data_IF_537004802913
#
_entry.id   IF_537004802913
#
_cell.length_a   1.000
_cell.length_b   1.000
_cell.length_c   1.000
_cell.angle_alpha   90.00
_cell.angle_beta   90.00
_cell.angle_gamma   90.00
#
_symmetry.space_group_name_H-M   'P 1'
#
loop_
_entity.id
_entity.type
_entity.pdbx_description
1 polymer ?
#
# COMPACT_ATOMS: atom_id res chain seq x y z
N UNK A 1 11.87 -24.98 5.42
CA UNK A 1 10.35 -25.30 4.00
C UNK A 1 10.96 -23.86 3.08
N UNK A 2 10.95 -24.07 2.29
CA UNK A 2 11.16 -22.85 1.16
C UNK A 2 9.90 -22.23 1.03
N UNK A 3 9.68 -20.56 0.28
CA UNK A 3 8.70 -20.18 0.18
C UNK A 3 8.77 -19.44 -1.35
N UNK A 4 7.89 -19.39 -1.97
CA UNK A 4 7.43 -18.44 -3.49
C UNK A 4 6.25 -17.64 -3.46
N UNK A 5 7.02 -16.55 -3.78
CA UNK A 5 5.89 -15.72 -4.38
C UNK A 5 6.31 -15.78 -6.08
N UNK A 6 5.13 -15.66 -6.88
CA UNK A 6 5.56 -14.93 -8.49
C UNK A 6 4.42 -14.48 -9.11
N UNK A 7 4.09 -13.67 -10.01
CA UNK A 7 3.27 -13.22 -10.82
C UNK A 7 2.22 -12.00 -10.03
N UNK A 8 2.43 -11.87 -8.61
CA UNK A 8 1.51 -11.13 -8.12
C UNK A 8 1.59 -9.65 -8.19
N UNK A 9 0.09 -9.40 -7.40
CA UNK A 9 -0.14 -7.89 -7.15
C UNK A 9 -0.61 -7.07 -6.02
N UNK A 10 0.09 -6.71 -5.13
CA UNK A 10 -0.23 -6.61 -3.44
C UNK A 10 -0.45 -5.25 -3.77
N UNK A 11 -1.51 -4.67 -3.45
CA UNK A 11 -1.63 -2.82 -3.36
C UNK A 11 -2.43 -2.52 -1.95
N UNK A 12 -1.22 -1.73 -1.66
CA UNK A 12 -1.50 -0.90 -0.07
C UNK A 12 -1.89 -1.70 1.34
N UNK A 13 -0.83 -2.50 1.28
CA UNK A 13 -0.04 -3.67 2.59
C UNK A 13 0.03 -2.51 3.62
N UNK A 14 -0.76 -2.41 4.23
CA UNK A 14 -0.18 -1.48 6.12
C UNK A 14 0.41 -1.99 6.77
N UNK A 15 1.15 -3.24 6.55
CA UNK A 15 2.63 -3.93 7.26
C UNK A 15 3.82 -4.43 6.36
N UNK A 16 4.06 -5.01 6.48
CA UNK A 16 5.40 -6.36 6.27
C UNK A 16 4.27 -6.69 4.74
N UNK A 17 4.59 -6.49 3.56
CA UNK A 17 4.37 -7.11 2.36
C UNK A 17 4.46 -8.20 2.24
N UNK A 18 5.77 -8.92 2.36
CA UNK A 18 5.83 -10.23 2.71
C UNK A 18 6.61 -10.51 4.44
N UNK A 19 6.15 -11.22 5.09
CA UNK A 19 6.23 -11.48 6.50
C UNK A 19 7.15 -13.04 6.36
N UNK A 20 8.61 -13.02 6.70
CA UNK A 20 9.41 -14.19 7.12
C UNK A 20 9.84 -14.55 8.41
N UNK A 21 9.02 -14.44 9.26
CA UNK A 21 9.19 -14.64 10.62
C UNK A 21 9.99 -15.70 10.77
N UNK A 22 9.75 -17.21 9.83
CA UNK A 22 10.67 -18.44 10.00
C UNK A 22 11.98 -18.49 9.37
N UNK A 23 12.57 -17.35 8.75
CA UNK A 23 13.72 -16.92 8.45
C UNK A 23 14.32 -18.23 7.02
N UNK A 24 13.07 -18.48 6.49
CA UNK A 24 13.44 -19.52 5.17
C UNK A 24 13.98 -18.96 4.32
N UNK A 25 14.14 -20.19 3.08
CA UNK A 25 14.90 -19.43 1.81
C UNK A 25 13.58 -19.22 1.18
N UNK A 26 13.65 -18.28 0.62
CA UNK A 26 12.70 -18.04 -0.34
C UNK A 26 12.76 -17.10 -1.90
N UNK A 27 12.02 -16.94 -2.69
CA UNK A 27 11.69 -16.42 -4.01
C UNK A 27 11.00 -15.68 -4.24
N UNK A 28 11.26 -14.52 -5.12
CA UNK A 28 10.05 -13.32 -5.37
C UNK A 28 10.36 -13.26 -6.59
N UNK A 29 9.47 -13.45 -7.57
CA UNK A 29 9.82 -13.38 -8.90
C UNK A 29 8.53 -12.51 -9.71
N UNK A 30 8.29 -11.68 -10.84
CA UNK A 30 7.85 -10.98 -11.50
C UNK A 30 6.67 -10.69 -10.50
N UNK A 31 6.61 -9.76 -9.29
CA UNK A 31 5.53 -9.32 -8.73
C UNK A 31 5.78 -8.21 -8.94
N UNK A 32 5.11 -7.25 -8.61
CA UNK A 32 4.25 -5.75 -8.22
C UNK A 32 3.75 -5.68 -6.66
N UNK A 33 4.69 -5.00 -5.80
CA UNK A 33 4.07 -4.51 -4.66
C UNK A 33 3.50 -3.28 -4.50
N UNK A 34 2.79 -2.69 -5.04
CA UNK A 34 2.50 -0.98 -5.27
C UNK A 34 1.81 -0.11 -3.52
N UNK A 35 3.09 -0.67 -2.82
CA UNK A 35 2.31 -0.04 -1.67
C UNK A 35 2.36 -0.68 -0.86
N UNK A 36 3.58 -0.76 0.00
CA UNK A 36 3.86 -1.43 1.64
C UNK A 36 4.21 -0.49 2.39
N UNK A 37 4.05 -0.51 3.65
CA UNK A 37 4.50 -0.19 5.13
C UNK A 37 5.64 -0.26 5.20
N UNK A 38 5.67 -1.71 5.19
CA UNK A 38 7.37 -2.01 5.31
C UNK A 38 7.29 -3.17 3.76
N UNK A 39 8.58 -3.50 3.43
CA UNK A 39 8.75 -4.25 2.08
C UNK A 39 8.71 -5.70 2.45
N UNK A 40 10.14 -6.44 2.84
CA UNK A 40 10.28 -7.63 3.31
C UNK A 40 10.54 -7.95 4.94
N UNK A 41 10.05 -8.47 5.72
CA UNK A 41 10.53 -8.55 7.07
C UNK A 41 10.81 -10.34 6.87
N UNK A 42 12.34 -10.46 7.85
CA UNK A 42 12.31 -11.60 8.44
C UNK A 42 13.11 -11.11 9.90
N UNK A 43 11.69 -10.86 10.22
CA UNK A 43 12.46 -10.07 11.89
C UNK A 43 12.03 -11.16 12.83
N UNK A 44 12.53 -12.10 14.27
CA UNK A 44 12.38 -13.16 14.97
C UNK A 44 11.92 -11.68 15.98
N UNK A 45 10.87 -12.30 16.76
CA UNK A 45 10.14 -11.88 18.14
C UNK A 45 10.25 -12.94 19.40
N UNK A 46 10.46 -12.44 20.10
CA UNK A 46 10.50 -12.91 21.61
C UNK A 46 9.52 -13.49 22.10
N UNK A 47 9.60 -14.86 22.26
CA UNK A 47 8.63 -15.88 22.64
C UNK A 47 7.83 -16.57 21.37
N UNK A 48 8.80 -17.10 20.21
CA UNK A 48 8.11 -17.00 18.84
C UNK A 48 8.06 -18.86 18.94
N UNK A 49 7.13 -19.43 18.94
CA UNK A 49 7.14 -20.75 18.48
C UNK A 49 6.21 -21.21 17.54
N UNK A 50 6.83 -22.44 16.60
CA UNK A 50 8.31 -23.18 16.79
C UNK A 50 9.16 -21.96 16.43
N UNK A 51 10.68 -21.76 17.18
CA UNK A 51 11.96 -21.32 17.04
C UNK A 51 12.48 -21.13 15.86
N UNK A 52 12.19 -19.99 15.59
CA UNK A 52 12.90 -20.74 13.70
C UNK A 52 14.17 -20.71 13.54
N UNK A 53 15.23 -20.71 14.16
CA UNK A 53 16.25 -21.11 14.28
C UNK A 53 17.53 -19.80 14.15
N UNK A 54 18.35 -20.61 13.02
CA UNK A 54 19.18 -19.38 12.78
C UNK A 54 19.30 -19.43 11.31
N UNK A 55 18.90 -18.62 10.74
CA UNK A 55 18.73 -18.70 9.04
C UNK A 55 19.58 -17.27 8.33
N UNK A 56 20.78 -17.45 9.09
CA UNK A 56 21.68 -16.90 8.57
C UNK A 56 22.31 -17.23 7.09
N UNK A 57 22.15 -18.53 6.86
CA UNK A 57 22.96 -19.40 5.72
C UNK A 57 21.94 -19.33 4.57
N UNK A 58 20.91 -19.09 4.96
CA UNK A 58 19.27 -19.27 3.91
C UNK A 58 19.58 -17.85 2.93
N UNK A 59 19.05 -17.91 2.02
CA UNK A 59 18.59 -16.80 1.21
C UNK A 59 17.33 -16.88 0.15
N UNK A 60 17.03 -15.57 0.16
CA UNK A 60 16.12 -14.88 -0.56
C UNK A 60 16.29 -14.16 -1.33
N UNK A 61 15.94 -14.52 -2.56
CA UNK A 61 16.25 -14.27 -4.18
C UNK A 61 14.95 -13.33 -4.86
N UNK A 62 15.31 -11.90 -4.96
CA UNK A 62 14.07 -11.16 -5.55
C UNK A 62 14.97 -10.72 -6.84
N UNK A 63 13.86 -11.16 -8.04
CA UNK A 63 14.46 -10.84 -9.63
C UNK A 63 13.03 -10.15 -10.18
N UNK A 64 13.37 -9.07 -10.81
CA UNK A 64 12.28 -9.06 -12.07
C UNK A 64 10.65 -8.19 -11.08
N UNK A 65 11.23 -7.66 -10.12
CA UNK A 65 9.91 -7.38 -9.54
C UNK A 65 9.83 -5.81 -8.80
N UNK A 66 8.81 -5.53 -8.96
CA UNK A 66 8.36 -3.68 -8.32
C UNK A 66 8.42 -3.93 -6.98
N UNK A 67 8.73 -3.14 -6.00
CA UNK A 67 8.38 -2.72 -5.03
C UNK A 67 8.80 -1.09 -4.41
N UNK A 68 7.20 -0.81 -3.61
CA UNK A 68 7.22 0.18 -3.66
C UNK A 68 6.83 0.32 -1.68
N UNK A 69 7.14 1.35 -1.81
CA UNK A 69 6.92 1.84 -0.24
C UNK A 69 5.90 2.89 0.03
N UNK A 70 5.01 2.76 0.71
CA UNK A 70 3.82 4.08 0.75
C UNK A 70 3.26 4.38 2.38
N UNK A 71 3.22 5.78 2.02
CA UNK A 71 2.90 6.20 3.60
C UNK A 71 1.72 5.72 3.88
N UNK A 72 1.19 5.08 5.13
CA UNK A 72 -0.06 4.83 5.53
C UNK A 72 -0.64 6.10 6.87
N UNK A 73 -1.88 5.97 6.85
CA UNK A 73 -3.33 6.98 7.58
C UNK A 73 -2.76 7.11 8.95
N UNK A 74 -2.36 5.93 9.62
CA UNK A 74 -1.84 5.70 11.12
C UNK A 74 -1.24 4.12 11.01
N UNK A 75 -0.56 3.60 11.29
CA UNK A 75 -0.37 2.32 11.49
C UNK A 75 -0.83 2.08 13.51
N UNK A 76 -0.53 3.05 14.25
CA UNK A 76 -0.95 2.33 16.06
C UNK A 76 -1.13 3.64 16.38
N UNK A 77 -1.23 4.83 16.03
CA UNK A 77 -2.13 5.97 17.12
C UNK A 77 -0.51 7.07 16.95
N UNK A 78 -0.79 8.99 16.57
CA UNK A 78 -0.06 9.36 16.90
C UNK A 78 0.05 10.10 15.25
N UNK A 79 0.82 10.92 14.56
CA UNK A 79 1.16 11.40 13.67
C UNK A 79 1.53 10.50 12.75
N UNK A 80 0.39 10.31 11.45
CA UNK A 80 0.95 9.68 10.32
C UNK A 80 2.25 9.67 10.02
N UNK A 81 3.12 8.19 10.18
CA UNK A 81 4.30 8.29 9.89
C UNK A 81 4.02 8.10 7.93
N UNK A 82 5.69 8.13 7.89
CA UNK A 82 5.80 7.66 6.45
C UNK A 82 5.16 6.44 5.80
N UNK A 83 6.09 5.89 5.47
CA UNK A 83 6.45 4.48 5.41
C UNK A 83 7.62 4.22 6.05
N UNK A 84 7.52 2.80 6.38
CA UNK A 84 9.08 2.21 7.29
C UNK A 84 10.19 1.98 6.29
N UNK A 85 10.28 0.71 5.94
CA UNK A 85 11.88 0.16 5.40
C UNK A 85 11.52 -0.58 4.33
N UNK A 86 12.58 -1.14 3.30
CA UNK A 86 12.25 -1.96 2.23
C UNK A 86 12.36 -3.17 2.79
N UNK A 87 13.27 -3.14 3.89
CA UNK A 87 13.98 -4.99 4.75
C UNK A 87 13.63 -4.38 6.34
N UNK A 88 12.84 -5.02 6.80
CA UNK A 88 12.73 -5.38 8.35
C UNK A 88 13.68 -6.70 8.78
N UNK A 89 14.63 -6.68 9.16
CA UNK A 89 15.44 -7.65 8.94
C UNK A 89 16.43 -7.92 10.57
N UNK A 90 16.37 -9.27 11.04
CA UNK A 90 17.28 -9.20 11.80
C UNK A 90 18.85 -10.38 11.62
N UNK A 91 19.75 -9.67 12.98
CA UNK A 91 21.22 -10.30 12.43
C UNK A 91 21.13 -11.95 11.81
N UNK A 92 19.82 -12.82 12.43
CA UNK A 92 19.28 -14.26 12.34
C UNK A 92 19.00 -14.07 10.92
N UNK A 93 18.11 -13.37 10.22
CA UNK A 93 17.72 -13.17 9.20
C UNK A 93 18.64 -13.90 7.63
N UNK A 94 17.47 -14.23 6.36
CA UNK A 94 18.44 -14.73 5.82
C UNK A 94 19.20 -13.86 4.68
N UNK A 95 20.26 -14.16 4.30
CA UNK A 95 20.80 -13.60 3.04
C UNK A 95 19.87 -13.13 1.63
N UNK A 96 20.33 -12.06 1.09
CA UNK A 96 19.43 -11.67 -0.68
C UNK A 96 20.43 -11.27 -1.76
N UNK A 97 19.53 -11.87 -2.62
CA UNK A 97 20.34 -12.03 -3.76
C UNK A 97 19.21 -11.14 -4.79
N UNK A 98 19.50 -9.91 -5.42
CA UNK A 98 18.68 -9.24 -5.89
C UNK A 98 18.81 -8.38 -7.57
N UNK A 99 17.71 -8.92 -8.13
CA UNK A 99 17.91 -8.95 -9.83
C UNK A 99 17.44 -8.24 -10.22
N UNK A 100 17.70 -7.06 -11.60
CA UNK A 100 16.59 -6.60 -12.17
C UNK A 100 15.15 -6.16 -11.49
N UNK A 101 15.28 -5.36 -10.44
CA UNK A 101 14.38 -5.25 -9.26
C UNK A 101 14.27 -3.36 -9.60
N UNK A 102 13.06 -2.75 -9.39
CA UNK A 102 13.02 -1.89 -9.28
C UNK A 102 11.81 -1.37 -8.22
N UNK A 103 12.97 -0.51 -7.15
CA UNK A 103 12.30 -0.51 -5.88
C UNK A 103 11.97 1.13 -6.00
N UNK A 104 10.89 1.59 -5.21
CA UNK A 104 10.71 3.31 -5.23
C UNK A 104 10.76 3.39 -3.87
N UNK A 105 10.74 4.70 -2.98
CA UNK A 105 10.64 5.11 -2.25
C UNK A 105 10.09 6.91 -2.19
N UNK A 106 9.60 7.26 -1.52
CA UNK A 106 8.82 9.11 -1.87
C UNK A 106 9.50 9.89 -0.97
N UNK A 107 9.87 9.34 0.51
CA UNK A 107 10.37 9.62 1.60
C UNK A 107 11.58 8.78 2.13
N UNK A 108 11.85 9.47 3.28
CA UNK A 108 13.01 8.49 4.48
C UNK A 108 12.04 8.07 5.19
N UNK A 109 13.15 6.53 5.89
CA UNK A 109 12.15 5.80 6.30
C UNK A 109 11.83 6.49 7.67
N UNK A 110 10.74 6.23 8.08
CA UNK A 110 10.49 6.69 9.58
C UNK A 110 11.62 6.19 11.03
N UNK A 111 11.69 4.44 11.03
CA UNK A 111 12.93 4.15 11.59
C UNK A 111 14.14 4.15 11.19
N UNK A 112 14.33 4.68 10.03
CA UNK A 112 15.49 4.42 9.37
C UNK A 112 16.81 4.46 10.18
N UNK A 113 17.74 3.38 10.12
CA UNK A 113 18.32 2.80 10.87
C UNK A 113 18.81 2.57 12.69
N UNK A 114 17.29 2.33 12.75
CA UNK A 114 16.87 1.60 13.87
C UNK A 114 15.81 0.76 13.79
N UNK A 115 15.81 -0.45 15.21
CA UNK A 115 14.63 -1.45 15.04
C UNK A 115 15.09 -2.48 13.68
N UNK A 116 16.24 -2.44 12.87
CA UNK A 116 16.21 -3.11 12.27
C UNK A 116 15.71 -3.10 10.83
N UNK A 117 15.73 -1.73 10.75
CA UNK A 117 15.03 -1.55 9.50
C UNK A 117 16.07 -0.32 8.65
N UNK A 118 15.71 -1.17 7.33
CA UNK A 118 16.78 -0.41 5.76
C UNK A 118 16.21 -0.13 4.67
N UNK A 119 16.83 0.94 3.89
CA UNK A 119 16.07 1.36 2.54
C UNK A 119 16.90 0.62 1.64
N UNK A 120 18.42 0.17 2.35
CA UNK A 120 19.18 -0.45 1.40
C UNK A 120 19.25 -2.31 1.55
N UNK A 121 19.85 -2.86 1.00
CA UNK A 121 20.03 -4.24 1.02
C UNK A 121 20.86 -4.08 2.81
N UNK A 122 20.02 -5.05 3.77
CA UNK A 122 20.45 -5.16 5.14
C UNK A 122 22.47 -5.11 5.20
N UNK A 123 22.84 -4.31 6.14
CA UNK A 123 24.17 -4.77 6.00
C UNK A 123 24.78 -6.21 6.56
N UNK A 124 25.80 -6.35 5.40
CA UNK A 124 26.25 -8.00 5.66
C UNK A 124 25.61 -9.33 4.82
N UNK A 125 23.73 -8.55 4.57
CA UNK A 125 23.52 -10.02 3.96
C UNK A 125 22.98 -9.22 2.47
N UNK A 126 23.41 -8.70 1.91
CA UNK A 126 23.72 -8.60 0.31
C UNK A 126 24.76 -10.22 -0.20
N UNK A 127 23.97 -11.11 -0.62
CA UNK A 127 24.86 -12.11 -1.06
C UNK A 127 25.23 -12.30 -2.69
N UNK A 128 23.90 -11.11 -3.46
CA UNK A 128 24.83 -10.97 -5.12
C UNK A 128 23.72 -9.84 -4.94
N UNK A 129 23.91 -9.13 -6.75
CA UNK A 129 22.82 -8.66 -7.32
C UNK A 129 23.66 -8.04 -8.83
N UNK A 130 22.45 -7.38 -9.42
CA UNK A 130 22.81 -7.10 -10.83
C UNK A 130 21.49 -6.24 -11.43
N UNK A 131 21.67 -5.35 -11.67
CA UNK A 131 20.77 -4.37 -12.52
C UNK A 131 19.33 -3.99 -11.81
N UNK A 132 19.36 -3.80 -10.47
CA UNK A 132 18.91 -2.98 -9.81
C UNK A 132 18.66 -1.63 -9.78
N UNK A 133 17.30 -0.70 -9.58
CA UNK A 133 16.91 0.28 -9.49
C UNK A 133 15.94 0.68 -8.54
N UNK A 134 16.89 2.01 -7.71
CA UNK A 134 16.45 2.95 -6.87
C UNK A 134 15.55 4.34 -7.58
N UNK A 135 14.63 4.06 -6.92
CA UNK A 135 13.75 5.29 -7.69
C UNK A 135 13.02 6.36 -6.38
N UNK A 136 14.43 7.17 -6.01
CA UNK A 136 14.53 7.89 -5.19
C UNK A 136 13.56 9.23 -5.30
N UNK A 137 12.18 9.28 -4.64
CA UNK A 137 11.59 10.71 -4.53
C UNK A 137 11.52 11.57 -3.51
N UNK A 138 12.40 11.32 -2.49
CA UNK A 138 12.40 12.13 -1.78
C UNK A 138 13.47 12.97 -1.12
N UNK A 139 13.19 13.54 -0.35
CA UNK A 139 14.16 15.11 -0.47
C UNK A 139 15.65 14.19 -0.16
N UNK A 140 17.03 14.86 -0.87
CA UNK A 140 18.05 15.23 -0.46
C UNK A 140 18.67 14.44 -1.28
N UNK A 141 20.09 13.21 -0.75
CA UNK A 141 20.44 12.53 -1.34
C UNK A 141 19.65 11.21 -1.02
N UNK A 142 19.68 9.99 -1.32
CA UNK A 142 19.44 8.86 -0.81
C UNK A 142 20.31 8.34 0.52
N UNK A 143 19.42 8.40 1.58
CA UNK A 143 20.30 8.02 2.93
C UNK A 143 21.09 7.25 3.34
N UNK A 144 21.14 5.94 2.76
CA UNK A 144 21.41 5.11 2.73
C UNK A 144 22.70 4.30 2.01
N UNK A 145 23.93 3.83 2.47
CA UNK A 145 25.14 3.33 1.69
C UNK A 145 24.44 1.99 0.37
N UNK A 146 24.18 2.98 -0.67
CA UNK A 146 23.50 1.76 -1.82
C UNK A 146 24.64 0.99 -2.28
N UNK A 147 24.70 -0.18 -2.60
CA UNK A 147 26.12 -0.59 -3.45
C UNK A 147 25.64 -0.31 -5.02
N UNK A 148 26.45 0.35 -5.72
CA UNK A 148 26.34 0.26 -7.40
C UNK A 148 27.06 0.00 -8.03
N UNK A 149 28.05 -1.01 -7.30
CA UNK A 149 28.55 -2.46 -7.41
C UNK A 149 28.66 -3.44 -6.46
N UNK A 150 28.92 -4.76 -7.25
CA UNK A 150 29.26 -5.79 -6.29
C UNK A 150 29.61 -7.23 -7.09
N UNK A 151 30.89 -7.30 -6.40
CA UNK A 151 31.92 -8.23 -6.92
C UNK A 151 32.16 -8.19 -8.24
N UNK A 152 32.80 -6.74 -8.35
CA UNK A 152 32.91 -6.05 -10.11
C UNK A 152 31.83 -6.22 -11.14
N UNK A 153 30.28 -6.38 -10.62
CA UNK A 153 29.27 -5.68 -11.44
C UNK A 153 28.77 -5.11 -11.09
N UNK A 154 27.50 -4.24 -12.28
CA UNK A 154 26.89 -3.31 -11.74
C UNK A 154 25.84 -3.81 -10.73
N UNK A 155 25.11 -2.61 -9.65
CA UNK A 155 24.32 -3.68 -8.45
C UNK A 155 23.24 -2.57 -8.46
N UNK A 156 23.29 -1.44 -7.92
CA UNK A 156 21.74 -0.59 -8.35
C UNK A 156 22.53 0.58 -9.06
N UNK A 157 21.32 1.06 -9.63
CA UNK A 157 21.47 2.70 -10.22
C UNK A 157 20.37 3.38 -9.30
N UNK A 158 21.11 4.45 -8.91
CA UNK A 158 19.58 5.48 -8.29
C UNK A 158 19.49 6.83 -9.60
N UNK A 159 18.11 6.97 -9.48
CA UNK A 159 17.14 7.92 -10.07
C UNK A 159 16.26 8.82 -9.65
N UNK A 160 15.68 10.09 -9.94
CA UNK A 160 15.06 10.69 -9.26
C UNK A 160 13.55 10.37 -10.45
N UNK A 161 13.99 9.79 -11.48
CA UNK A 161 12.86 10.12 -12.41
C UNK A 161 11.73 8.79 -12.16
N UNK A 162 10.31 9.51 -12.12
CA UNK A 162 9.14 8.62 -11.33
C UNK A 162 8.32 7.73 -12.54
N UNK A 163 9.01 8.17 -13.70
CA UNK A 163 8.35 7.64 -14.64
C UNK A 163 9.17 6.34 -15.24
N UNK A 164 10.55 5.69 -14.48
CA UNK A 164 10.65 4.73 -14.41
C UNK A 164 9.73 3.60 -13.67
N UNK A 165 9.67 3.98 -12.81
CA UNK A 165 8.46 3.28 -11.91
C UNK A 165 7.19 3.40 -12.80
N UNK A 166 6.84 3.92 -13.63
CA UNK A 166 5.15 4.15 -13.84
C UNK A 166 5.59 3.76 -14.93
N UNK A 167 6.72 3.63 -15.57
CA UNK A 167 6.87 2.72 -17.07
C UNK A 167 6.69 1.41 -16.90
N UNK A 168 7.38 0.62 -15.85
CA UNK A 168 7.53 -0.65 -14.94
C UNK A 168 6.03 -1.48 -14.95
N UNK A 169 5.73 -0.07 -13.85
CA UNK A 169 4.29 -0.94 -13.64
C UNK A 169 3.15 -1.24 -14.42
N UNK A 170 3.24 0.11 -15.35
CA UNK A 170 2.47 -0.24 -16.97
C UNK A 170 2.93 -1.21 -17.37
N UNK A 171 4.24 -1.64 -18.08
CA UNK A 171 4.81 -2.81 -18.58
C UNK A 171 4.24 -4.18 -17.84
N UNK A 172 4.38 -3.94 -16.24
CA UNK A 172 3.80 -5.64 -15.60
C UNK A 172 2.35 -5.94 -15.98
N UNK A 173 1.82 -4.98 -15.49
CA UNK A 173 0.40 -4.84 -15.93
C UNK A 173 -0.40 -5.65 -17.22
N UNK A 174 0.43 -5.06 -18.04
CA UNK A 174 0.39 -5.03 -19.50
C UNK A 174 0.48 -6.69 -19.72
N UNK A 175 1.84 -7.31 -18.81
CA UNK A 175 1.97 -8.83 -19.33
C UNK A 175 1.43 -9.36 -18.23
N UNK A 176 0.32 -8.93 -17.20
CA UNK A 176 -0.29 -9.73 -16.61
C UNK A 176 -1.91 -9.32 -16.34
N UNK A 177 -2.01 -9.58 -17.48
CA UNK A 177 -3.86 -9.39 -17.82
C UNK A 177 -4.77 -9.97 -16.64
N UNK A 178 -5.89 -9.44 -16.25
CA UNK A 178 -6.32 -10.20 -15.25
C UNK A 178 -7.31 -10.65 -16.64
N UNK A 179 -7.55 -12.41 -16.43
CA UNK A 179 -8.21 -13.25 -17.12
C UNK A 179 -9.57 -13.57 -17.18
N UNK A 180 -9.79 -13.28 -15.95
CA UNK A 180 -11.25 -13.73 -15.02
C UNK A 180 -11.97 -12.39 -15.30
N UNK A 181 -13.46 -12.83 -15.61
CA UNK A 181 -13.90 -11.52 -15.13
C UNK A 181 -14.65 -11.39 -13.38
N UNK A 182 -14.64 -9.90 -13.44
CA UNK A 182 -14.96 -9.31 -12.22
C UNK A 182 -16.46 -9.50 -11.67
N UNK A 183 -16.29 -10.05 -10.91
CA UNK A 183 -18.21 -10.21 -9.92
C UNK A 183 -18.29 -10.02 -8.50
N UNK A 184 -16.95 -9.75 -8.10
CA UNK A 184 -16.73 -9.30 -6.65
C UNK A 184 -17.60 -7.37 -6.75
N UNK A 185 -18.31 -7.52 -5.53
CA UNK A 185 -18.74 -6.14 -5.80
C UNK A 185 -18.10 -5.26 -4.33
N UNK A 186 -18.08 -3.81 -4.91
CA UNK A 186 -17.01 -3.04 -3.59
C UNK A 186 -17.96 -3.35 -2.50
N UNK A 187 -16.88 -3.34 -0.96
CA UNK A 187 -16.90 -3.22 0.18
C UNK A 187 -17.26 -1.53 0.38
N UNK A 188 -18.15 -0.95 1.11
CA UNK A 188 -18.18 0.21 0.91
C UNK A 188 -18.96 0.46 2.50
N UNK A 189 -18.60 1.44 3.43
CA UNK A 189 -19.03 2.59 4.15
C UNK A 189 -18.51 3.86 4.56
N UNK A 190 -19.77 4.24 5.26
CA UNK A 190 -19.78 6.12 5.53
C UNK A 190 -18.61 6.35 6.55
N UNK A 191 -17.50 7.03 6.60
CA UNK A 191 -16.91 7.39 7.49
C UNK A 191 -17.29 8.78 8.41
N UNK A 192 -17.43 9.60 7.84
CA UNK A 192 -17.87 11.03 7.62
C UNK A 192 -19.49 11.54 6.89
N UNK A 193 -20.26 11.46 8.29
CA UNK A 193 -19.59 12.25 9.38
C UNK A 193 -19.92 11.19 10.79
N UNK A 194 -19.60 9.61 10.05
CA UNK A 194 -19.89 8.44 11.09
C UNK A 194 -20.78 7.47 11.02
N UNK A 195 -20.42 6.22 11.55
CA UNK A 195 -21.30 5.07 11.32
C UNK A 195 -22.20 5.04 12.18
N UNK A 196 -22.53 5.96 13.78
CA UNK A 196 -23.46 5.44 14.60
C UNK A 196 -23.58 6.65 15.34
N UNK A 197 -25.53 6.90 14.99
CA UNK A 197 -25.94 8.18 15.77
C UNK A 197 -26.08 9.36 14.90
N UNK A 198 -27.04 10.52 15.60
CA UNK A 198 -27.65 11.79 14.53
C UNK A 198 -26.49 12.43 14.63
N UNK A 199 -25.76 12.54 13.37
CA UNK A 199 -24.82 13.67 13.15
C UNK A 199 -25.59 15.01 12.28
N UNK A 200 -25.45 15.82 13.51
CA UNK A 200 -25.93 17.27 12.67
C UNK A 200 -25.40 17.86 11.52
N UNK A 201 -25.85 18.07 10.37
CA UNK A 201 -25.20 18.59 9.31
C UNK A 201 -25.66 19.84 9.19
N UNK A 202 -24.45 21.12 8.89
CA UNK A 202 -24.61 22.08 8.76
C UNK A 202 -23.76 23.20 8.27
N UNK A 203 -24.00 23.89 6.92
CA UNK A 203 -23.41 24.59 5.93
C UNK A 203 -22.70 23.53 4.94
N UNK A 204 -21.53 24.02 4.28
CA UNK A 204 -20.78 23.04 4.17
C UNK A 204 -19.98 22.02 4.86
N UNK A 205 -20.22 21.36 4.49
CA UNK A 205 -20.18 19.66 5.15
C UNK A 205 -19.01 18.85 4.28
N UNK A 206 -18.16 18.13 5.10
CA UNK A 206 -17.63 17.30 4.23
C UNK A 206 -17.27 15.75 4.14
N UNK A 207 -18.13 14.84 3.41
CA UNK A 207 -18.39 13.39 3.41
C UNK A 207 -17.39 12.73 3.25
N UNK A 208 -17.09 11.54 3.95
CA UNK A 208 -16.15 10.58 3.58
C UNK A 208 -16.49 8.69 3.69
N UNK A 209 -16.58 8.44 2.34
CA UNK A 209 -16.88 7.18 2.27
C UNK A 209 -15.58 6.16 1.96
N UNK A 210 -15.33 5.86 2.96
CA UNK A 210 -14.17 4.26 2.85
C UNK A 210 -14.83 3.36 1.47
N UNK A 211 -13.94 2.95 0.49
CA UNK A 211 -14.44 1.63 -0.36
C UNK A 211 -13.04 1.42 -0.95
N UNK A 212 -13.35 -0.40 -1.09
CA UNK A 212 -12.30 -1.16 -1.23
C UNK A 212 -12.89 -2.24 -2.15
N UNK A 213 -12.29 -3.14 -2.83
CA UNK A 213 -12.47 -4.33 -4.10
C UNK A 213 -11.92 -4.55 -4.44
N UNK A 214 -11.82 -5.94 -4.83
CA UNK A 214 -10.39 -6.90 -5.05
C UNK A 214 -9.64 -6.56 -6.18
N UNK A 215 -10.18 -5.80 -7.29
CA UNK A 215 -9.61 -4.93 -8.08
C UNK A 215 -9.26 -3.97 -8.39
N UNK A 216 -10.49 -3.14 -8.20
CA UNK A 216 -10.66 -1.20 -8.34
C UNK A 216 -11.75 -1.15 -8.11
N UNK A 217 -12.02 0.32 -6.76
CA UNK A 217 -13.30 1.09 -7.11
C UNK A 217 -13.12 2.04 -7.83
N UNK A 218 -14.33 2.30 -9.26
CA UNK A 218 -14.03 2.71 -10.15
C UNK A 218 -14.64 4.53 -9.87
N UNK A 219 -15.58 4.25 -8.53
CA UNK A 219 -16.26 5.68 -8.02
C UNK A 219 -17.16 5.49 -7.19
N UNK A 220 -17.50 6.46 -6.15
CA UNK A 220 -18.70 6.28 -4.82
C UNK A 220 -19.54 7.73 -4.99
N UNK A 221 -20.61 7.19 -5.13
CA UNK A 221 -21.76 8.07 -5.41
C UNK A 221 -22.20 8.08 -4.03
N UNK A 222 -22.94 9.82 -2.85
CA UNK A 222 -23.19 9.86 -1.82
C UNK A 222 -24.54 10.10 -2.50
N UNK A 223 -25.71 9.37 -1.88
CA UNK A 223 -26.96 10.06 -1.67
C UNK A 223 -27.55 10.42 -0.64
N UNK A 224 -28.88 11.20 -0.31
CA UNK A 224 -29.69 11.78 0.63
C UNK A 224 -30.79 10.96 0.17
N UNK A 225 -31.29 10.36 1.01
CA UNK A 225 -32.80 9.55 0.39
C UNK A 225 -33.10 8.66 -0.26
N UNK A 226 -31.95 8.31 -0.95
CA UNK A 226 -31.77 7.58 -2.14
C UNK A 226 -31.07 8.78 -3.46
N UNK A 227 -31.68 10.09 -3.35
CA UNK A 227 -31.16 10.91 -3.92
C UNK A 227 -29.65 10.89 -4.39
N UNK A 228 -28.52 11.27 -5.25
CA UNK A 228 -27.77 11.58 -5.56
C UNK A 228 -27.29 12.92 -4.95
N UNK A 229 -26.15 13.46 -3.88
CA UNK A 229 -25.36 14.71 -3.66
C UNK A 229 -24.30 14.57 -4.55
N UNK A 230 -24.03 15.93 -5.39
CA UNK A 230 -23.00 16.08 -5.84
C UNK A 230 -22.76 15.30 -7.13
N UNK A 231 -21.78 15.67 -7.95
CA UNK A 231 -21.24 14.38 -8.76
C UNK A 231 -20.53 13.19 -7.97
N UNK A 232 -20.20 12.01 -8.97
CA UNK A 232 -19.51 10.89 -8.33
C UNK A 232 -18.10 11.28 -8.53
N UNK A 233 -17.84 10.46 -6.74
CA UNK A 233 -16.58 10.79 -6.98
C UNK A 233 -15.53 9.50 -7.19
N UNK A 234 -14.99 10.29 -8.32
CA UNK A 234 -13.60 8.34 -9.10
C UNK A 234 -12.22 8.89 -8.44
N UNK A 235 -11.99 9.51 -7.26
CA UNK A 235 -10.73 9.60 -7.04
C UNK A 235 -10.87 9.15 -5.70
N UNK A 236 -9.87 8.19 -5.20
CA UNK A 236 -9.44 7.51 -3.82
C UNK A 236 -8.92 9.28 -3.60
N UNK A 237 -8.73 9.94 -2.31
CA UNK A 237 -7.81 10.75 -1.63
C UNK A 237 -8.18 10.84 -0.43
N UNK A 238 -7.62 10.13 1.18
CA UNK A 238 -6.34 9.18 0.79
C UNK A 238 -6.70 8.24 0.32
N UNK A 239 -5.54 6.98 0.00
CA UNK A 239 -6.36 5.75 -0.93
C UNK A 239 -7.54 5.04 0.20
N UNK A 240 -8.41 4.87 -0.41
CA UNK A 240 -9.63 4.08 0.46
C UNK A 240 -10.89 4.85 0.36
N UNK A 241 -10.51 5.96 0.64
CA UNK A 241 -10.95 6.98 0.83
C UNK A 241 -11.96 7.85 -0.07
N UNK A 242 -13.01 8.24 -0.61
CA UNK A 242 -14.00 8.70 -1.19
C UNK A 242 -14.43 10.11 -0.66
N UNK A 243 -13.84 11.66 -1.22
CA UNK A 243 -14.41 12.54 -0.75
C UNK A 243 -15.19 13.83 -1.03
N UNK A 244 -16.37 13.93 -0.58
CA UNK A 244 -17.17 14.90 -1.60
C UNK A 244 -17.77 16.12 -0.47
N UNK A 245 -17.41 17.28 -0.88
CA UNK A 245 -17.60 18.60 -0.38
C UNK A 245 -18.76 18.81 -0.47
N UNK A 246 -19.98 19.06 -0.20
CA UNK A 246 -21.33 19.31 0.00
C UNK A 246 -22.10 20.37 0.40
N UNK A 247 -22.59 21.18 0.00
CA UNK A 247 -23.36 22.72 0.69
C UNK A 247 -24.58 22.25 1.07
N UNK A 248 -24.68 21.98 2.45
CA UNK A 248 -26.50 21.40 2.63
C UNK A 248 -27.26 22.32 3.37
N UNK A 249 -27.21 23.51 2.76
CA UNK A 249 -27.92 24.79 2.98
C UNK A 249 -29.20 24.72 1.66
N UNK A 250 -28.82 23.50 0.40
CA UNK A 250 -29.79 23.11 -0.60
C UNK A 250 -30.69 22.35 -0.03
N UNK A 251 -31.15 22.01 0.98
CA UNK A 251 -31.98 21.02 1.46
C UNK A 251 -32.92 21.67 2.99
N UNK A 252 -33.84 21.24 3.19
CA UNK A 252 -34.57 21.90 4.49
C UNK A 252 -34.48 21.08 5.45
N UNK A 253 -34.39 22.02 6.76
CA UNK A 253 -34.09 21.35 8.33
C UNK A 253 -34.92 19.90 8.42
N UNK A 254 -34.32 19.30 8.57
CA UNK A 254 -34.87 17.70 8.82
C UNK A 254 -33.95 16.18 8.96
N UNK A 255 -34.79 15.29 9.10
CA UNK A 255 -34.18 13.94 9.39
C UNK A 255 -33.61 13.38 8.09
N UNK A 256 -32.93 12.93 7.75
CA UNK A 256 -32.23 12.40 6.39
C UNK A 256 -32.03 11.01 6.59
N UNK A 257 -31.74 10.28 5.83
CA UNK A 257 -30.86 9.21 5.51
C UNK A 257 -29.85 9.01 4.61
N UNK A 258 -28.30 9.31 4.57
CA UNK A 258 -27.57 9.12 3.92
C UNK A 258 -26.69 7.86 3.61
N UNK A 259 -26.48 7.75 2.28
CA UNK A 259 -25.66 6.92 1.93
C UNK A 259 -24.81 6.98 0.81
N UNK A 260 -23.66 5.85 0.77
CA UNK A 260 -22.98 5.88 -0.47
C UNK A 260 -23.05 4.47 -1.32
N UNK A 261 -22.75 4.82 -2.37
CA UNK A 261 -22.90 3.58 -3.61
C UNK A 261 -21.40 3.55 -3.98
N UNK A 262 -20.82 2.91 -4.23
CA UNK A 262 -19.67 2.44 -4.84
C UNK A 262 -19.99 1.52 -5.76
N UNK A 263 -19.33 1.66 -6.77
CA UNK A 263 -19.04 0.56 -7.82
C UNK A 263 -17.55 0.62 -8.28
N UNK A 264 -17.33 -0.99 -9.15
CA UNK A 264 -15.92 -1.27 -9.96
C UNK A 264 -16.01 -0.64 -11.65
N UNK A 265 -14.98 -0.90 -12.11
CA UNK A 265 -15.07 -0.85 -13.28
C UNK A 265 -15.79 -2.16 -14.03
N UNK A 266 -15.90 -3.21 -13.50
CA UNK A 266 -17.04 -4.21 -14.74
C UNK A 266 -18.65 -3.69 -14.03
N UNK A 267 -19.01 -2.83 -13.81
CA UNK A 267 -20.48 -2.28 -13.13
C UNK A 267 -20.98 -3.06 -11.93
N UNK A 268 -19.81 -3.59 -11.03
CA UNK A 268 -20.75 -3.97 -9.85
C UNK A 268 -20.81 -3.38 -9.07
N UNK A 269 -21.89 -2.94 -7.98
CA UNK A 269 -22.35 -2.09 -7.30
C UNK A 269 -22.60 -2.82 -5.94
N UNK A 270 -22.07 -1.55 -4.89
CA UNK A 270 -22.95 -2.16 -3.60
C UNK A 270 -23.20 -0.51 -2.85
N UNK A 271 -24.40 -0.67 -1.70
CA UNK A 271 -24.75 0.88 -1.01
C UNK A 271 -24.28 0.10 0.39
N UNK A 272 -23.47 1.55 1.01
CA UNK A 272 -23.49 1.46 2.21
C UNK A 272 -24.45 1.11 3.33
N UNK A 273 -24.52 0.55 4.31
CA UNK A 273 -25.51 0.62 5.06
C UNK A 273 -25.55 2.27 5.73
N UNK A 274 -27.05 3.15 5.87
CA UNK A 274 -27.18 3.98 5.56
C UNK A 274 -27.30 4.65 7.17
N UNK A 275 -27.11 5.89 7.09
CA UNK A 275 -26.36 6.69 8.15
C UNK A 275 -27.95 7.64 8.56
N UNK A 276 -28.27 7.69 9.79
CA UNK A 276 -29.59 8.87 9.51
C UNK A 276 -28.82 9.67 10.55
N UNK A 277 -28.78 11.39 9.39
CA UNK A 277 -28.35 12.59 9.50
C UNK A 277 -29.09 13.25 9.93
N UNK A 278 -29.17 14.64 10.76
CA UNK A 278 -30.06 15.79 10.64
C UNK A 278 -29.58 17.02 9.92
N UNK A 279 -30.05 17.70 9.35
CA UNK A 279 -29.73 18.70 8.76
C UNK A 279 -30.09 19.94 8.99
N UNK A 280 -29.56 20.75 9.80
CA UNK A 280 -29.78 22.36 10.37
C UNK A 280 -29.41 22.97 10.30
N UNK A 281 -29.48 23.94 9.46
CA UNK A 281 -28.54 25.12 8.72
C UNK A 281 -29.54 26.67 9.64
#
# INVERSE_FOLDING_TARGET
MNWTIRGVYFKYMRDDCVEDDSLYSGTIEDSLFDGCYDGISARTWSGQSPNPGDGSTNLIVMKNSLLRLQAMDAPYSGTPPNHNAFWKWDPKAPKVALYNNIFRADADSWEHGKSGMYLAPPPGKLADCADNTMVWLGSGRFPEPLPSTFNGKPCFTITTDKSVWDTAVARWRANHPTTLSDVAAPIVSLFSPGIVGSTTLKGTVTLTATAVDDREVAGVQFKLDGQSIGAEVTSEAPLTKFTLTWDSHTKSNGKYTLTATARDAAGNTQTATGVTVTISN
#
